data_IF_841661957124
#
_entry.id   IF_841661957124
#
_cell.length_a   1.000
_cell.length_b   1.000
_cell.length_c   1.000
_cell.angle_alpha   90.00
_cell.angle_beta   90.00
_cell.angle_gamma   90.00
#
_symmetry.space_group_name_H-M   'P 1'
#
loop_
_entity.id
_entity.type
_entity.pdbx_description
1 polymer ?
#
# COMPACT_ATOMS: atom_id res chain seq x y z
N UNK A 1 -4.11 -3.13 -12.90
CA UNK A 1 -2.97 -3.52 -11.26
C UNK A 1 -4.26 -3.75 -10.69
N UNK A 2 -3.55 -4.59 -9.59
CA UNK A 2 -4.10 -5.20 -8.72
C UNK A 2 -2.73 -5.26 -7.66
N UNK A 3 -3.02 -5.02 -6.64
CA UNK A 3 -2.05 -5.22 -5.29
C UNK A 3 -2.91 -5.86 -4.50
N UNK A 4 -1.88 -6.82 -3.45
CA UNK A 4 -2.24 -7.23 -2.57
C UNK A 4 -1.82 -6.46 -1.10
N UNK A 5 -1.97 -6.06 0.03
CA UNK A 5 -1.22 -5.89 1.08
C UNK A 5 -1.59 -6.46 2.15
N UNK A 6 -0.59 -7.38 2.81
CA UNK A 6 -0.34 -7.61 4.25
C UNK A 6 0.20 -7.01 4.97
N UNK A 7 -0.72 -6.50 6.34
CA UNK A 7 -0.31 -5.90 7.29
C UNK A 7 -0.94 -6.80 8.59
N UNK A 8 0.16 -6.57 9.66
CA UNK A 8 -0.02 -6.87 11.22
C UNK A 8 0.19 -5.86 12.27
N UNK A 9 -0.63 -6.12 13.37
CA UNK A 9 -0.49 -5.19 14.47
C UNK A 9 0.93 -5.18 15.19
N UNK A 10 2.07 -6.07 15.08
CA UNK A 10 2.96 -5.61 15.42
C UNK A 10 4.06 -6.47 14.26
N UNK A 11 4.83 -5.61 13.70
CA UNK A 11 5.83 -6.13 12.67
C UNK A 11 6.61 -6.76 12.63
N UNK A 12 7.60 -7.60 12.40
CA UNK A 12 8.69 -8.70 12.88
C UNK A 12 9.89 -7.45 12.86
N UNK A 13 10.53 -6.88 14.03
CA UNK A 13 11.68 -6.41 13.98
C UNK A 13 13.41 -7.17 13.77
N UNK A 14 13.07 -8.52 14.34
CA UNK A 14 14.32 -9.02 13.77
C UNK A 14 14.46 -9.71 11.92
N UNK A 15 15.15 -9.48 11.56
CA UNK A 15 15.71 -9.56 10.14
C UNK A 15 15.67 -10.89 9.95
N UNK A 16 15.77 -12.23 10.82
CA UNK A 16 15.15 -13.41 10.40
C UNK A 16 14.07 -13.93 9.78
N UNK A 17 13.23 -13.30 10.60
CA UNK A 17 11.45 -13.56 10.34
C UNK A 17 11.08 -12.62 9.23
N UNK A 18 11.61 -11.63 8.92
CA UNK A 18 11.24 -10.06 7.82
C UNK A 18 11.40 -10.89 6.84
N UNK A 19 12.93 -11.63 6.68
CA UNK A 19 14.10 -11.82 5.62
C UNK A 19 13.33 -13.44 5.31
N UNK A 20 12.30 -14.17 6.10
CA UNK A 20 12.06 -15.01 5.54
C UNK A 20 10.25 -15.12 4.86
N UNK A 21 9.79 -13.97 5.77
CA UNK A 21 8.47 -13.40 5.48
C UNK A 21 8.30 -13.26 3.60
N UNK A 22 9.80 -12.14 3.23
CA UNK A 22 10.03 -11.65 1.96
C UNK A 22 10.39 -13.11 1.39
N UNK A 23 11.16 -13.81 1.25
CA UNK A 23 11.23 -15.12 0.97
C UNK A 23 10.21 -16.24 0.36
N UNK A 24 9.84 -16.42 1.10
CA UNK A 24 8.42 -17.41 1.18
C UNK A 24 7.28 -16.47 0.28
N UNK A 25 6.98 -15.15 0.36
CA UNK A 25 5.72 -14.18 -0.51
C UNK A 25 6.21 -13.82 -1.92
N UNK A 26 7.43 -14.53 -2.29
CA UNK A 26 8.02 -14.61 -3.41
C UNK A 26 8.00 -15.98 -4.39
N UNK A 27 7.48 -16.77 -3.25
CA UNK A 27 6.69 -18.25 -4.08
C UNK A 27 5.28 -18.23 -4.10
N UNK A 28 4.74 -16.96 -3.49
CA UNK A 28 3.21 -16.47 -3.80
C UNK A 28 3.16 -15.77 -5.08
N UNK A 29 4.01 -14.50 -5.43
CA UNK A 29 3.87 -13.06 -5.79
C UNK A 29 4.90 -13.24 -6.98
N UNK A 30 5.29 -12.41 -7.97
CA UNK A 30 6.53 -12.57 -8.33
C UNK A 30 7.66 -11.15 -8.25
N UNK A 31 6.84 -10.16 -7.14
CA UNK A 31 7.20 -9.38 -6.77
C UNK A 31 6.54 -8.94 -5.86
N UNK A 32 7.74 -9.05 -4.30
CA UNK A 32 6.65 -7.99 -3.01
C UNK A 32 8.13 -7.42 -2.69
N UNK A 33 7.50 -6.22 -1.86
CA UNK A 33 7.94 -5.29 -1.14
C UNK A 33 7.47 -4.94 0.45
N UNK A 34 8.57 -5.39 0.97
CA UNK A 34 8.35 -5.24 2.97
C UNK A 34 8.69 -3.64 2.81
N UNK A 35 7.86 -3.20 4.27
CA UNK A 35 8.22 -1.66 4.58
C UNK A 35 7.85 -1.76 5.95
N UNK A 36 9.09 -1.92 6.36
CA UNK A 36 8.72 -2.77 8.35
C UNK A 36 8.26 -1.36 8.88
N UNK A 37 8.88 -0.06 8.72
CA UNK A 37 8.26 1.09 9.41
C UNK A 37 6.91 1.15 8.70
N UNK A 38 6.39 1.24 8.09
CA UNK A 38 4.61 0.87 7.67
C UNK A 38 3.91 -0.33 8.18
N UNK A 39 5.04 -1.25 8.92
CA UNK A 39 4.15 -2.45 9.11
C UNK A 39 3.82 -3.38 8.13
N UNK A 40 4.16 -3.31 7.02
CA UNK A 40 3.21 -4.04 5.62
C UNK A 40 4.40 -4.69 4.40
N UNK A 41 3.62 -5.50 3.95
CA UNK A 41 4.39 -6.20 2.82
C UNK A 41 3.22 -6.20 1.64
N UNK A 42 3.77 -5.60 0.63
CA UNK A 42 2.58 -5.32 -0.91
C UNK A 42 3.38 -6.51 -1.37
N UNK A 43 2.48 -7.15 -2.20
CA UNK A 43 2.93 -7.98 -3.43
C UNK A 43 1.87 -7.60 -5.09
N UNK A 44 3.13 -7.78 -5.58
CA UNK A 44 2.38 -7.52 -7.75
C UNK A 44 1.38 -8.59 -7.97
N UNK A 45 -0.08 -8.66 -7.93
CA UNK A 45 -1.02 -9.62 -8.43
C UNK A 45 -1.28 -9.47 -9.59
N UNK A 46 -0.39 -9.22 -10.15
CA UNK A 46 -0.93 -8.46 -12.17
C UNK A 46 -0.86 -9.85 -12.53
N UNK A 47 -2.04 -10.71 -13.47
CA UNK A 47 -2.14 -11.59 -14.25
C UNK A 47 -2.63 -12.61 -12.89
N UNK A 48 -2.20 -12.54 -11.88
CA UNK A 48 -1.86 -13.45 -10.86
C UNK A 48 -4.12 -13.88 -9.89
N UNK A 49 -4.26 -14.67 -9.38
CA UNK A 49 -5.17 -14.74 -8.44
C UNK A 49 -4.80 -13.82 -7.17
N UNK A 50 -5.30 -12.36 -7.27
CA UNK A 50 -4.82 -11.99 -5.76
C UNK A 50 -5.54 -12.68 -4.65
N UNK A 51 -6.56 -13.12 -4.81
CA UNK A 51 -7.18 -13.82 -3.60
C UNK A 51 -6.74 -14.58 -2.85
N UNK A 52 -6.25 -16.14 -3.64
CA UNK A 52 -5.07 -16.83 -3.28
C UNK A 52 -3.87 -16.22 -3.12
N UNK A 53 -3.34 -15.45 -3.89
CA UNK A 53 -1.94 -14.64 -3.03
C UNK A 53 -2.46 -14.22 -1.49
N UNK A 54 -3.75 -13.25 -1.15
CA UNK A 54 -3.63 -12.84 -0.06
C UNK A 54 -4.18 -13.97 0.66
N UNK A 55 -4.98 -15.00 0.62
CA UNK A 55 -4.94 -16.29 1.63
C UNK A 55 -3.87 -16.43 1.92
N UNK A 56 -2.83 -16.73 1.00
CA UNK A 56 -1.39 -17.59 1.26
C UNK A 56 -0.59 -16.79 2.19
N UNK A 57 -0.16 -15.32 1.64
CA UNK A 57 -0.23 -14.39 2.64
C UNK A 57 -0.59 -14.31 4.08
N UNK A 58 -1.85 -14.62 4.47
CA UNK A 58 -1.91 -14.65 5.83
C UNK A 58 -2.21 -15.67 6.03
N UNK A 59 -1.37 -17.18 5.66
CA UNK A 59 -1.55 -18.25 6.22
C UNK A 59 0.03 -18.35 6.78
N UNK A 60 0.92 -17.90 5.08
CA UNK A 60 2.50 -17.47 5.99
C UNK A 60 2.21 -16.58 6.93
N UNK A 61 1.68 -15.69 7.52
CA UNK A 61 1.52 -14.64 8.87
C UNK A 61 1.23 -15.67 9.75
N UNK A 62 0.31 -16.36 9.68
CA UNK A 62 -0.20 -17.18 10.58
C UNK A 62 1.41 -18.51 11.19
N UNK A 63 1.51 -18.56 10.22
CA UNK A 63 2.70 -20.14 10.36
C UNK A 63 4.03 -19.36 11.17
N UNK A 64 4.35 -17.49 10.80
CA UNK A 64 5.48 -17.19 11.46
C UNK A 64 5.23 -16.37 12.80
N UNK A 65 3.66 -16.44 12.99
CA UNK A 65 3.06 -16.15 14.24
C UNK A 65 3.12 -14.85 14.17
N UNK A 66 2.52 -13.72 13.05
CA UNK A 66 2.58 -12.95 13.38
C UNK A 66 1.17 -12.43 13.89
N UNK A 67 0.64 -10.71 14.79
CA UNK A 67 -0.57 -11.16 15.47
C UNK A 67 -1.47 -10.12 14.84
N UNK A 68 -2.63 -10.78 14.82
CA UNK A 68 -3.56 -10.22 14.13
C UNK A 68 -3.70 -9.76 12.59
N UNK A 69 -2.83 -11.04 11.64
CA UNK A 69 -2.47 -10.74 10.56
C UNK A 69 -4.06 -9.98 9.55
N UNK A 70 -3.87 -9.16 8.70
CA UNK A 70 -4.71 -8.75 7.99
C UNK A 70 -4.24 -8.18 6.44
N UNK A 71 -5.13 -8.32 5.69
CA UNK A 71 -4.35 -8.39 3.88
C UNK A 71 -5.99 -7.83 3.40
N UNK A 72 -5.48 -6.65 2.63
CA UNK A 72 -6.50 -6.31 1.90
C UNK A 72 -5.84 -6.22 0.00
N UNK A 73 -6.78 -6.76 -0.99
CA UNK A 73 -6.82 -6.06 -2.41
C UNK A 73 -7.67 -5.26 -2.64
N UNK A 74 -6.33 -4.02 -3.52
CA UNK A 74 -7.24 -3.22 -4.50
C UNK A 74 -6.54 -2.69 -5.72
N UNK A 75 -7.01 -1.91 -6.21
CA UNK A 75 -5.85 -1.58 -7.70
C UNK A 75 -5.16 -0.39 -7.50
N UNK A 76 -4.75 -0.19 -6.66
CA UNK A 76 -3.70 1.05 -6.10
C UNK A 76 -3.07 0.51 -4.81
N UNK A 77 -1.67 0.74 -4.63
CA UNK A 77 -0.94 1.09 -3.38
C UNK A 77 -1.99 1.13 -1.92
N UNK A 78 -1.91 1.79 -1.87
CA UNK A 78 -2.45 2.70 -1.22
C UNK A 78 -4.38 2.52 -0.39
N UNK A 79 -5.11 2.26 -1.63
CA UNK A 79 -6.05 1.33 -1.37
C UNK A 79 -6.07 0.10 -0.42
N UNK A 80 -5.06 -0.64 -1.27
CA UNK A 80 -4.72 -2.15 -0.60
C UNK A 80 -4.20 -2.41 0.75
N UNK A 81 -3.53 -0.88 1.28
CA UNK A 81 -3.15 -0.73 2.52
C UNK A 81 -4.56 -0.52 3.67
N UNK A 82 -5.16 0.63 3.17
CA UNK A 82 -5.71 1.25 4.01
C UNK A 82 -7.21 -0.15 4.18
N UNK A 83 -7.78 -0.93 2.80
CA UNK A 83 -8.77 -2.03 2.58
C UNK A 83 -7.83 -2.92 3.92
N UNK A 84 -6.31 -3.41 4.29
CA UNK A 84 -6.08 -4.04 5.37
C UNK A 84 -6.31 -3.62 6.54
N UNK A 85 -5.59 -2.99 7.14
CA UNK A 85 -6.14 -1.72 8.51
C UNK A 85 -7.53 -1.78 8.63
N UNK A 86 -8.68 -1.79 7.80
CA UNK A 86 -9.84 -1.82 8.02
C UNK A 86 -10.74 -3.32 8.37
N UNK A 87 -9.96 -4.11 7.49
CA UNK A 87 -10.50 -5.58 7.64
C UNK A 87 -10.13 -6.51 8.78
N UNK A 88 -11.32 -7.15 8.72
CA UNK A 88 -11.17 -8.35 10.07
C UNK A 88 -10.17 -9.04 9.85
N UNK A 89 -10.29 -9.40 8.44
CA UNK A 89 -8.73 -10.56 7.75
C UNK A 89 -8.56 -10.29 6.74
N UNK A 90 -9.27 -10.19 5.24
CA UNK A 90 -9.18 -9.87 3.97
C UNK A 90 -10.23 -8.92 3.92
N UNK A 91 -9.80 -8.34 2.89
CA UNK A 91 -10.89 -7.01 2.38
C UNK A 91 -10.71 -6.74 0.89
N UNK A 92 -11.59 -6.92 0.13
CA UNK A 92 -11.33 -6.59 -1.48
C UNK A 92 -12.23 -4.98 -1.51
N UNK A 93 -11.24 -4.07 -2.43
CA UNK A 93 -11.88 -2.93 -2.87
C UNK A 93 -11.96 -3.51 -4.40
N UNK A 94 -13.16 -3.38 -4.55
CA UNK A 94 -13.43 -3.65 -6.56
C UNK A 94 -12.54 -2.79 -7.07
N UNK A 95 -12.43 -3.37 -8.41
CA UNK A 95 -11.57 -2.96 -9.08
C UNK A 95 -11.91 -1.39 -9.59
N UNK A 96 -11.30 -0.42 -9.65
CA UNK A 96 -11.78 1.15 -10.04
C UNK A 96 -12.79 1.94 -9.58
N UNK A 97 -12.86 1.03 -8.21
CA UNK A 97 -13.67 1.96 -6.91
C UNK A 97 -13.27 2.65 -5.47
N UNK A 98 -11.31 2.10 -5.88
CA UNK A 98 -10.11 2.83 -4.82
C UNK A 98 -10.51 4.25 -4.95
N UNK A 99 -10.99 5.20 -5.15
CA UNK A 99 -11.10 6.47 -5.06
C UNK A 99 -12.13 6.29 -4.51
N UNK A 100 -13.12 6.29 -4.52
CA UNK A 100 -14.92 6.18 -4.01
C UNK A 100 -14.33 5.14 -2.81
N UNK A 101 -13.89 4.62 -2.70
CA UNK A 101 -13.46 3.86 -1.51
C UNK A 101 -12.99 4.88 -0.14
N UNK A 102 -12.12 5.07 -0.63
CA UNK A 102 -11.08 6.61 0.22
C UNK A 102 -11.43 7.49 0.07
N UNK A 103 -12.40 8.02 -0.89
CA UNK A 103 -13.43 9.38 -0.11
C UNK A 103 -13.86 9.07 0.99
N UNK A 104 -14.46 8.00 1.28
CA UNK A 104 -15.90 7.70 2.43
C UNK A 104 -15.07 7.67 4.05
N UNK A 105 -13.71 7.40 3.88
CA UNK A 105 -12.84 7.46 5.17
C UNK A 105 -12.64 8.71 5.48
N UNK A 106 -12.03 8.57 7.47
CA UNK A 106 -11.52 9.82 7.60
C UNK A 106 -9.84 9.81 7.01
N UNK A 107 -9.45 10.94 7.01
CA UNK A 107 -8.48 11.11 6.66
C UNK A 107 -7.02 10.66 7.38
N UNK A 108 -7.29 10.42 8.51
CA UNK A 108 -6.26 9.54 9.34
C UNK A 108 -6.49 8.25 9.11
N UNK A 109 -6.88 7.61 7.89
CA UNK A 109 -6.42 6.21 7.73
C UNK A 109 -5.45 6.57 6.81
N UNK A 110 -5.26 7.55 6.56
CA UNK A 110 -3.82 7.99 5.12
C UNK A 110 -2.29 7.77 6.61
N UNK A 111 -2.64 7.99 7.81
CA UNK A 111 -1.29 7.72 8.93
C UNK A 111 -0.60 6.45 8.11
N UNK A 112 0.76 6.60 8.90
CA UNK A 112 2.22 7.54 8.72
C UNK A 112 2.62 8.25 7.89
N UNK A 113 1.50 8.19 6.34
CA UNK A 113 2.82 8.44 5.19
C UNK A 113 2.63 9.56 4.82
N UNK A 114 1.83 10.51 5.25
CA UNK A 114 2.77 12.10 5.32
C UNK A 114 2.87 12.62 7.21
N UNK A 115 3.54 13.97 7.21
CA UNK A 115 3.90 14.74 8.19
C UNK A 115 2.88 14.25 9.51
N UNK A 116 2.81 14.18 10.99
CA UNK A 116 1.53 13.84 11.33
C UNK A 116 1.26 15.47 12.04
N UNK A 117 1.82 16.47 11.66
CA UNK A 117 1.42 17.62 12.02
C UNK A 117 0.76 18.19 11.30
N UNK A 118 0.49 17.80 9.96
CA UNK A 118 -0.07 18.34 9.07
C UNK A 118 -2.05 18.30 9.34
N UNK A 119 -2.44 16.79 10.02
CA UNK A 119 -3.64 16.43 10.27
C UNK A 119 -4.68 17.60 10.92
N UNK A 120 -3.91 17.99 11.94
CA UNK A 120 -4.27 18.77 13.08
C UNK A 120 -4.38 20.32 12.54
N UNK A 121 -3.72 20.49 11.11
CA UNK A 121 -3.93 21.75 10.02
C UNK A 121 -5.10 21.51 9.45
N UNK A 122 -5.10 20.25 8.63
CA UNK A 122 -6.24 20.00 7.87
C UNK A 122 -7.66 19.94 8.74
N UNK A 123 -7.85 19.10 9.68
CA UNK A 123 -9.19 19.70 10.76
C UNK A 123 -9.54 20.75 11.35
N UNK A 124 -8.06 21.77 11.47
CA UNK A 124 -8.94 23.32 11.51
C UNK A 124 -9.67 24.09 10.15
N UNK A 125 -9.37 23.21 9.16
CA UNK A 125 -10.55 23.86 8.20
C UNK A 125 -11.45 23.08 7.40
N UNK A 126 -11.84 22.23 8.71
CA UNK A 126 -12.89 20.76 8.12
C UNK A 126 -12.56 20.38 7.14
N UNK A 127 -11.22 20.07 6.83
CA UNK A 127 -11.08 18.80 6.04
C UNK A 127 -10.90 17.58 6.75
N UNK A 128 -11.80 16.65 6.90
CA UNK A 128 -11.97 15.47 7.70
C UNK A 128 -11.98 14.28 7.02
N UNK A 129 -12.30 14.04 5.81
CA UNK A 129 -12.55 12.89 5.01
C UNK A 129 -11.50 12.98 4.04
N UNK A 130 -10.87 11.79 3.14
CA UNK A 130 -10.11 11.62 1.94
C UNK A 130 -10.73 12.63 0.88
N UNK A 131 -12.34 12.56 0.74
CA UNK A 131 -13.11 13.34 -0.07
C UNK A 131 -13.16 14.61 0.30
N UNK A 132 -13.16 15.06 1.29
CA UNK A 132 -13.16 16.51 1.05
C UNK A 132 -11.74 16.88 0.74
N UNK A 133 -10.18 16.32 1.16
CA UNK A 133 -9.04 16.81 0.45
C UNK A 133 -9.37 16.33 -0.95
N UNK A 134 -9.46 15.40 -1.95
CA UNK A 134 -9.48 14.80 -2.96
C UNK A 134 -10.30 15.79 -3.89
N UNK A 135 -11.20 16.64 -3.28
CA UNK A 135 -12.28 18.21 -4.15
C UNK A 135 -11.50 18.95 -4.38
N UNK A 136 -10.66 19.46 -3.53
CA UNK A 136 -9.85 20.59 -4.03
C UNK A 136 -8.80 20.78 -5.03
N UNK A 137 -8.65 21.92 -5.15
CA UNK A 137 -7.66 22.27 -6.13
C UNK A 137 -5.89 22.07 -5.70
N UNK A 138 -5.55 21.49 -6.78
CA UNK A 138 -4.37 21.15 -6.37
C UNK A 138 -3.15 22.47 -6.32
N UNK A 139 -3.60 23.37 -6.68
CA UNK A 139 -2.49 24.55 -6.73
C UNK A 139 -2.77 25.27 -5.05
N UNK A 140 -4.30 25.00 -4.81
CA UNK A 140 -4.59 25.60 -3.70
C UNK A 140 -3.93 24.90 -2.41
N UNK A 141 -4.35 23.65 -2.84
CA UNK A 141 -3.48 22.56 -1.47
C UNK A 141 -2.34 22.78 -1.38
N UNK A 142 -1.27 22.92 -2.43
CA UNK A 142 -0.10 23.11 -2.25
C UNK A 142 0.34 24.19 -1.83
N UNK A 143 -0.06 25.46 -2.38
CA UNK A 143 -0.08 26.98 -1.46
C UNK A 143 0.17 26.83 -0.05
N UNK A 144 -1.32 26.19 0.34
CA UNK A 144 -1.46 25.89 1.56
C UNK A 144 -0.69 25.02 2.22
N UNK A 145 -0.41 23.87 2.12
CA UNK A 145 -0.20 22.60 3.02
C UNK A 145 1.09 22.31 2.55
N UNK A 146 1.41 22.91 1.42
CA UNK A 146 2.80 22.34 0.44
C UNK A 146 3.19 21.07 0.05
N UNK A 147 4.36 20.60 -0.12
CA UNK A 147 4.27 19.29 -0.69
C UNK A 147 3.66 17.84 0.29
N UNK A 148 4.00 18.07 0.97
CA UNK A 148 3.39 17.02 2.17
C UNK A 148 1.82 17.12 1.75
N UNK A 149 0.84 18.26 1.92
CA UNK A 149 -0.57 18.33 1.85
C UNK A 149 -0.81 17.98 0.03
N UNK A 150 0.26 18.17 -0.71
CA UNK A 150 -0.03 17.65 -2.74
C UNK A 150 0.24 16.15 -2.64
N UNK A 151 1.23 15.39 -1.62
CA UNK A 151 1.44 14.04 -1.11
C UNK A 151 -0.02 13.33 -0.68
N UNK A 152 -0.36 13.97 0.26
CA UNK A 152 -1.69 13.65 0.62
C UNK A 152 -2.87 13.76 -0.40
N UNK A 153 -2.74 14.97 -0.85
CA UNK A 153 -3.88 15.35 -1.82
C UNK A 153 -4.49 14.15 -2.82
N UNK A 154 -2.94 13.21 -3.28
CA UNK A 154 -2.69 12.14 -4.27
C UNK A 154 -3.04 10.99 -4.20
N UNK A 155 -2.70 10.91 -2.42
CA UNK A 155 -3.05 9.43 -2.01
C UNK A 155 -4.89 9.67 -1.68
N UNK A 156 -5.40 10.67 -1.26
CA UNK A 156 -6.66 10.64 -1.31
C UNK A 156 -7.70 10.31 -2.93
N UNK A 157 -7.04 10.55 -3.66
CA UNK A 157 -7.32 10.46 -4.84
C UNK A 157 -7.39 9.03 -5.34
N UNK A 158 -6.27 8.21 -4.26
CA UNK A 158 -5.75 6.92 -4.96
C UNK A 158 -5.09 6.85 -6.23
N UNK A 159 -4.11 8.20 -6.29
CA UNK A 159 -3.12 8.63 -6.94
C UNK A 159 -1.79 8.22 -6.71
N UNK A 160 -1.21 7.08 -6.33
CA UNK A 160 -0.27 6.87 -5.12
C UNK A 160 1.31 6.81 -5.86
N UNK A 161 1.59 7.87 -5.42
CA UNK A 161 2.98 8.48 -6.33
C UNK A 161 4.03 7.33 -5.79
N UNK A 162 3.99 6.34 -4.84
CA UNK A 162 5.25 5.62 -4.69
C UNK A 162 5.60 4.35 -5.98
N UNK A 163 6.72 4.37 -6.27
CA UNK A 163 7.28 3.44 -7.15
C UNK A 163 7.51 1.63 -6.11
N UNK A 164 6.29 1.24 -5.89
CA UNK A 164 6.88 -0.04 -5.23
C UNK A 164 7.26 -1.07 -6.11
N UNK A 165 7.47 -1.57 -7.04
CA UNK A 165 7.82 -1.88 -7.81
C UNK A 165 8.42 -1.53 -9.32
N UNK A 166 9.96 -1.21 -9.17
CA UNK A 166 10.22 -0.21 -10.08
C UNK A 166 10.70 -1.53 -11.54
N UNK A 167 10.78 -0.90 -12.07
CA UNK A 167 10.59 -1.70 -14.03
C UNK A 167 12.10 -3.05 -13.43
N UNK A 168 11.57 -4.15 -13.76
CA UNK A 168 13.32 -4.40 -13.94
C UNK A 168 14.32 -4.27 -14.73
N UNK A 169 15.38 -3.93 -14.65
CA UNK A 169 16.26 -3.28 -15.77
C UNK A 169 16.35 -4.76 -16.68
N UNK A 170 15.89 -4.57 -18.00
CA UNK A 170 16.41 -5.07 -19.03
C UNK A 170 17.49 -6.19 -19.51
N UNK A 171 17.80 -6.77 -18.79
CA UNK A 171 19.27 -7.76 -19.22
C UNK A 171 19.00 -8.11 -20.77
N UNK A 172 19.41 -7.50 -21.40
CA UNK A 172 19.25 -7.94 -22.75
C UNK A 172 20.32 -9.12 -23.05
N UNK A 173 20.54 -10.16 -22.90
CA UNK A 173 21.68 -11.51 -23.08
C UNK A 173 22.08 -10.55 -24.97
N UNK A 174 23.56 -10.68 -24.18
CA UNK A 174 24.45 -10.33 -24.60
C UNK A 174 25.23 -11.63 -25.37
N UNK A 175 25.05 -12.45 -26.27
CA UNK A 175 25.37 -13.30 -27.08
C UNK A 175 26.79 -12.88 -27.73
N UNK A 176 28.00 -12.64 -27.33
CA UNK A 176 29.35 -12.72 -27.96
C UNK A 176 29.41 -13.82 -28.63
N UNK A 177 29.44 -13.50 -30.12
CA UNK A 177 29.76 -14.20 -31.26
C UNK A 177 31.07 -14.11 -31.84
N UNK A 178 32.30 -15.09 -31.12
CA UNK A 178 33.48 -15.40 -31.85
C UNK A 178 33.23 -15.69 -32.47
N UNK A 179 34.10 -15.00 -33.92
CA UNK A 179 34.55 -15.40 -35.12
C UNK A 179 35.76 -16.36 -35.62
#
# INVERSE_FOLDING_TARGET
MTFVCLSSLVWPTDAATSTELVARALELAPRVRCDAALGVLWADARGLDSTAIATGLLELADLLSLPEPRAGIASTPIAAHVAAQRAERLSTVLPGTDRAFLAQLDIGVLRPLPPPALYPLLASVGIERCGDLATLDREAVEIRFGHHGTTLWRLSRADDPRILFPPRPRDLPSAEVEW
#
